data_IF_637908561390
#
_entry.id   IF_637908561390
#
_cell.length_a   1.000
_cell.length_b   1.000
_cell.length_c   1.000
_cell.angle_alpha   90.00
_cell.angle_beta   90.00
_cell.angle_gamma   90.00
#
_symmetry.space_group_name_H-M   'P 1'
#
loop_
_entity.id
_entity.type
_entity.pdbx_description
1 polymer ?
#
# COMPACT_ATOMS: atom_id res chain seq x y z
N UNK A 1 3.10 14.81 2.71
CA UNK A 1 3.01 13.40 3.12
C UNK A 1 1.91 13.38 2.43
N UNK A 2 1.79 11.82 1.96
CA UNK A 2 0.32 11.43 1.33
C UNK A 2 -0.05 9.93 1.63
N UNK A 3 -1.11 9.76 2.69
CA UNK A 3 -1.72 8.49 2.52
C UNK A 3 -2.44 7.58 2.12
N UNK A 4 -1.26 6.73 1.77
CA UNK A 4 -1.93 5.56 0.54
C UNK A 4 -2.35 4.49 0.84
N UNK A 5 -1.59 2.77 0.57
CA UNK A 5 -1.94 1.85 0.68
C UNK A 5 -1.19 0.96 -0.40
N UNK A 6 -0.80 -0.48 0.26
CA UNK A 6 -0.26 -1.48 -0.81
C UNK A 6 -1.48 -1.77 -1.71
N UNK A 7 -2.39 -1.53 -1.66
CA UNK A 7 -3.58 -1.60 -2.79
C UNK A 7 -3.55 -0.06 -3.83
N UNK A 8 -2.86 0.85 -3.47
CA UNK A 8 -1.85 1.64 -4.60
C UNK A 8 -1.11 1.20 -5.14
N UNK A 9 -0.13 0.03 -5.29
CA UNK A 9 0.61 -0.35 -5.92
C UNK A 9 0.18 -2.25 -6.56
N UNK A 10 -0.63 -2.77 -5.77
CA UNK A 10 -1.10 -3.74 -6.46
C UNK A 10 -2.47 -4.08 -6.26
N UNK A 11 -3.39 -4.61 -7.13
CA UNK A 11 -5.12 -4.70 -7.15
C UNK A 11 -5.04 -5.60 -6.63
N UNK A 12 -6.34 -5.35 -5.83
CA UNK A 12 -7.10 -6.81 -4.86
C UNK A 12 -8.40 -7.19 -5.35
N UNK A 13 -9.08 -7.97 -5.33
CA UNK A 13 -10.50 -8.11 -5.80
C UNK A 13 -11.52 -7.81 -4.29
N UNK A 14 -12.25 -7.32 -4.65
CA UNK A 14 -13.63 -7.06 -4.02
C UNK A 14 -13.15 -5.35 -3.70
N UNK A 15 -12.26 -4.52 -4.27
CA UNK A 15 -11.28 -3.50 -3.27
C UNK A 15 -11.61 -2.65 -4.97
N UNK A 16 -12.13 -2.41 -5.86
CA UNK A 16 -12.19 -2.05 -7.16
C UNK A 16 -11.84 -0.54 -6.94
N UNK A 17 -12.79 -0.12 -6.63
CA UNK A 17 -12.60 1.52 -6.45
C UNK A 17 -11.77 2.12 -5.25
N UNK A 18 -11.77 1.24 -4.18
CA UNK A 18 -10.64 1.35 -2.72
C UNK A 18 -8.94 1.47 -3.72
N UNK A 19 -8.60 0.13 -4.52
CA UNK A 19 -7.48 -0.16 -5.08
C UNK A 19 -7.88 1.85 -6.53
N UNK A 20 -8.20 1.81 -7.40
CA UNK A 20 -8.05 2.88 -8.22
C UNK A 20 -7.97 3.89 -7.21
N UNK A 21 -8.82 4.54 -6.13
CA UNK A 21 -8.38 5.71 -5.10
C UNK A 21 -6.97 5.96 -4.61
N UNK A 22 -6.52 4.83 -4.34
CA UNK A 22 -4.89 4.23 -3.77
C UNK A 22 -3.79 4.33 -5.13
N UNK A 23 -4.65 3.95 -5.80
CA UNK A 23 -3.15 4.39 -7.31
C UNK A 23 -3.48 5.65 -7.66
N UNK A 24 -4.47 6.15 -7.49
CA UNK A 24 -4.57 7.59 -7.79
C UNK A 24 -4.00 8.21 -6.89
N UNK A 25 -3.83 8.54 -5.82
CA UNK A 25 -2.90 8.62 -4.58
C UNK A 25 -1.44 8.87 -4.68
N UNK A 26 -1.25 7.36 -5.17
CA UNK A 26 0.47 7.18 -5.48
C UNK A 26 0.60 8.20 -6.89
N UNK A 27 0.21 7.92 -8.13
CA UNK A 27 0.42 8.57 -9.21
C UNK A 27 0.48 9.89 -8.90
N UNK A 28 -0.40 10.70 -8.47
CA UNK A 28 -0.47 12.21 -7.77
C UNK A 28 0.80 12.60 -7.22
N UNK A 29 1.06 11.66 -6.25
CA UNK A 29 2.44 11.80 -5.15
C UNK A 29 4.00 11.85 -5.91
N UNK A 30 3.70 10.78 -6.63
CA UNK A 30 4.78 10.93 -7.99
C UNK A 30 5.05 11.70 -9.06
N UNK A 31 3.67 11.93 -9.70
CA UNK A 31 3.69 13.46 -10.06
C UNK A 31 4.35 14.77 -9.32
N UNK A 32 3.95 15.11 -8.27
CA UNK A 32 4.41 15.95 -7.76
C UNK A 32 5.74 16.18 -6.84
N UNK A 33 6.28 15.09 -6.46
CA UNK A 33 7.70 14.55 -6.62
C UNK A 33 8.59 15.32 -7.26
N UNK A 34 8.20 14.93 -8.64
CA UNK A 34 8.86 15.18 -10.18
C UNK A 34 8.53 16.61 -10.22
N UNK A 35 7.44 17.48 -10.46
CA UNK A 35 7.79 18.54 -10.31
C UNK A 35 8.60 19.10 -9.19
N UNK A 36 8.45 18.44 -8.11
CA UNK A 36 8.92 19.68 -6.89
C UNK A 36 10.63 19.45 -7.37
N UNK A 37 10.99 17.90 -7.84
CA UNK A 37 12.60 17.93 -8.48
C UNK A 37 13.00 19.16 -9.65
N UNK A 38 12.11 19.11 -10.55
CA UNK A 38 12.41 20.00 -11.51
C UNK A 38 12.36 21.31 -11.48
N UNK A 39 11.78 21.91 -10.27
CA UNK A 39 11.24 23.12 -10.42
C UNK A 39 12.89 23.26 -8.68
N UNK A 40 13.53 22.33 -8.85
CA UNK A 40 14.92 22.74 -7.53
C UNK A 40 14.21 23.07 -5.86
N UNK A 41 12.96 22.62 -5.92
CA UNK A 41 12.23 22.89 -4.40
C UNK A 41 12.54 21.91 -3.64
N UNK A 42 14.32 21.98 -3.36
CA UNK A 42 14.70 21.21 -2.43
C UNK A 42 14.20 21.15 -0.58
N UNK A 43 13.69 22.00 -0.62
CA UNK A 43 13.33 22.61 1.13
C UNK A 43 11.43 21.67 1.51
N UNK A 44 11.29 21.33 -0.16
CA UNK A 44 9.96 20.45 -0.04
C UNK A 44 9.89 18.81 -0.17
N UNK A 45 10.13 18.41 1.10
CA UNK A 45 10.32 16.61 0.76
C UNK A 45 9.05 16.17 1.01
N UNK A 46 8.49 14.67 0.27
CA UNK A 46 7.95 13.73 0.03
C UNK A 46 7.39 12.78 0.58
N UNK A 47 6.94 12.26 1.32
CA UNK A 47 6.92 10.90 1.88
C UNK A 47 5.02 10.36 1.55
N UNK A 48 5.05 9.28 0.43
CA UNK A 48 4.11 7.95 0.15
C UNK A 48 4.12 7.06 1.34
N UNK A 49 2.73 6.58 1.87
CA UNK A 49 2.86 5.92 2.88
C UNK A 49 2.03 4.44 1.98
N UNK A 50 2.22 3.67 2.14
CA UNK A 50 1.40 2.54 1.55
C UNK A 50 1.35 1.11 2.32
N UNK A 51 0.62 1.24 3.52
CA UNK A 51 0.45 0.09 4.34
C UNK A 51 -0.48 -1.14 3.94
N UNK A 52 -0.03 -2.41 4.37
CA UNK A 52 -1.32 -3.77 3.89
C UNK A 52 -2.62 -3.38 4.93
N UNK A 53 -3.02 -4.25 5.28
CA UNK A 53 -4.34 -4.31 6.31
C UNK A 53 -3.85 -3.76 7.33
N UNK A 54 -4.45 -2.36 7.98
CA UNK A 54 -4.61 -1.69 9.55
C UNK A 54 -5.61 -2.34 10.19
N UNK A 55 -5.00 -2.56 11.77
CA UNK A 55 -6.38 -3.08 12.39
C UNK A 55 -6.67 -1.78 13.39
N UNK A 56 -7.44 -1.16 12.10
CA UNK A 56 -8.38 0.43 12.89
C UNK A 56 -9.87 0.16 12.94
N UNK A 57 -10.65 -1.27 12.69
CA UNK A 57 -11.71 -1.72 12.63
C UNK A 57 -12.43 -1.70 11.13
N UNK A 58 -11.64 -1.20 9.75
CA UNK A 58 -11.77 -0.86 9.03
C UNK A 58 -11.81 -2.35 7.91
N UNK A 59 -10.82 -2.77 7.88
CA UNK A 59 -10.62 -4.41 7.52
C UNK A 59 -11.38 -5.36 8.56
N UNK A 60 -12.34 -5.23 9.25
CA UNK A 60 -12.39 -6.23 10.24
C UNK A 60 -13.05 -7.54 9.19
N UNK A 61 -12.74 -8.52 10.13
CA UNK A 61 -13.05 -9.72 9.19
C UNK A 61 -12.52 -10.32 7.93
N UNK A 62 -11.32 -9.42 7.79
CA UNK A 62 -10.42 -9.77 6.43
C UNK A 62 -9.43 -10.70 7.41
N UNK A 63 -9.03 -12.04 6.22
CA UNK A 63 -8.33 -13.09 6.36
C UNK A 63 -6.54 -12.52 5.79
N UNK A 64 -6.20 -12.58 6.96
CA UNK A 64 -4.79 -11.93 6.61
C UNK A 64 -3.74 -13.32 6.97
N UNK A 65 -3.09 -13.47 5.69
CA UNK A 65 -1.90 -14.69 5.50
C UNK A 65 -0.65 -14.21 6.24
N UNK A 66 0.34 -14.87 7.00
CA UNK A 66 2.08 -14.80 7.91
C UNK A 66 2.49 -13.51 6.69
N UNK A 67 2.38 -13.14 5.75
CA UNK A 67 2.93 -12.51 4.62
C UNK A 67 2.74 -10.79 4.71
N UNK A 68 0.73 -10.62 5.06
CA UNK A 68 0.68 -9.82 5.25
C UNK A 68 0.06 -9.46 6.36
N UNK A 69 0.48 -9.46 7.81
CA UNK A 69 -0.09 -9.37 9.49
C UNK A 69 -0.81 -8.14 9.07
N UNK A 70 -1.79 -8.24 9.90
CA UNK A 70 -2.96 -7.32 10.35
C UNK A 70 -1.78 -6.27 11.57
N UNK A 71 -1.59 -4.98 11.28
CA UNK A 71 -0.62 -3.55 11.80
C UNK A 71 -1.72 -3.08 12.85
N UNK A 72 -0.92 -2.97 13.82
CA UNK A 72 -1.23 -2.07 14.99
C UNK A 72 -1.70 -0.75 14.05
N UNK A 73 -2.63 0.09 14.94
CA UNK A 73 -2.53 1.57 14.40
C UNK A 73 -1.84 2.44 15.16
N UNK A 74 -0.99 2.06 16.45
CA UNK A 74 -0.05 3.58 17.09
C UNK A 74 1.01 2.75 16.60
N UNK A 75 1.80 1.31 16.15
CA UNK A 75 3.04 1.31 15.66
C UNK A 75 2.93 1.87 13.99
N UNK A 76 1.76 1.82 13.00
CA UNK A 76 2.20 2.60 12.26
C UNK A 76 2.24 3.77 12.17
N UNK A 77 1.40 4.82 12.97
CA UNK A 77 1.46 6.26 13.11
C UNK A 77 3.15 6.50 13.50
N UNK A 78 3.90 6.17 14.50
CA UNK A 78 5.62 5.52 14.83
C UNK A 78 6.30 5.49 13.73
N UNK A 79 5.94 4.57 13.04
CA UNK A 79 6.46 4.38 11.54
C UNK A 79 6.23 5.98 10.40
N UNK A 80 5.65 6.10 10.74
CA UNK A 80 4.83 7.26 9.57
C UNK A 80 5.88 8.71 9.91
N UNK A 81 5.50 8.56 11.79
CA UNK A 81 6.57 9.64 11.93
C UNK A 81 8.01 10.00 11.56
N UNK A 82 8.44 8.61 12.02
CA UNK A 82 9.90 8.18 11.65
C UNK A 82 10.19 8.04 10.36
N UNK A 83 9.60 7.96 9.40
CA UNK A 83 9.92 8.18 7.95
C UNK A 83 9.85 9.42 7.20
N UNK A 84 8.71 10.40 8.00
CA UNK A 84 9.18 12.01 7.80
C UNK A 84 10.17 12.87 8.51
N UNK A 85 10.56 12.54 9.69
CA UNK A 85 11.76 12.84 10.34
C UNK A 85 13.23 12.37 8.96
N UNK A 86 12.91 11.13 8.64
CA UNK A 86 13.85 10.70 7.58
C UNK A 86 14.46 11.33 6.56
N UNK A 87 13.26 11.87 6.05
CA UNK A 87 12.79 12.17 4.44
C UNK A 87 12.65 11.27 3.70
N UNK A 88 12.15 10.24 4.20
CA UNK A 88 12.01 8.78 3.61
C UNK A 88 11.09 8.98 2.31
N UNK A 89 11.13 9.39 1.02
CA UNK A 89 10.53 8.74 -0.07
C UNK A 89 9.03 7.69 -0.14
N UNK A 90 9.44 6.79 0.12
CA UNK A 90 7.88 5.58 0.43
C UNK A 90 8.06 5.19 1.47
N UNK A 91 7.30 4.70 1.92
CA UNK A 91 7.56 3.84 3.31
C UNK A 91 6.07 2.74 3.16
N UNK A 92 7.21 1.35 3.08
CA UNK A 92 6.18 0.18 2.56
C UNK A 92 6.00 -0.26 4.35
N UNK A 93 4.64 -0.57 4.36
CA UNK A 93 4.42 -1.87 5.80
C UNK A 93 3.61 -2.87 5.53
N UNK A 94 3.71 -3.57 5.51
CA UNK A 94 5.68 -4.69 5.87
C UNK A 94 6.47 -4.22 4.62
N UNK A 95 7.89 -4.55 5.40
CA UNK A 95 8.62 -4.44 4.10
C UNK A 95 9.10 -5.03 3.17
N UNK A 96 8.42 -6.56 3.64
CA UNK A 96 7.97 -7.52 2.60
C UNK A 96 7.22 -7.70 1.70
N UNK A 97 6.60 -6.25 1.19
CA UNK A 97 5.95 -6.17 0.65
C UNK A 97 6.36 -5.55 -0.79
N UNK A 98 8.10 -4.34 -0.26
CA UNK A 98 9.39 -4.77 -1.91
C UNK A 98 9.22 -5.62 -2.49
N UNK A 99 9.50 -6.55 -2.40
CA UNK A 99 9.82 -7.79 -3.75
C UNK A 99 8.67 -8.48 -4.17
N UNK A 100 7.47 -8.17 -3.79
CA UNK A 100 6.47 -8.65 -4.32
C UNK A 100 5.79 -7.57 -5.36
N UNK A 101 6.34 -6.27 -4.88
CA UNK A 101 5.91 -5.41 -5.81
C UNK A 101 7.04 -5.33 -6.89
N UNK A 102 7.93 -5.60 -7.20
CA UNK A 102 9.10 -5.66 -7.66
C UNK A 102 9.09 -6.99 -8.88
N UNK A 103 8.76 -8.07 -8.02
CA UNK A 103 8.21 -9.40 -9.00
C UNK A 103 6.80 -9.07 -9.90
N UNK A 104 5.74 -8.19 -9.75
CA UNK A 104 4.93 -7.52 -10.10
C UNK A 104 5.35 -6.89 -11.61
N UNK A 105 6.13 -6.01 -11.64
CA UNK A 105 7.12 -5.36 -12.66
C UNK A 105 7.51 -6.02 -13.75
N UNK A 106 8.02 -7.13 -13.44
CA UNK A 106 8.80 -8.26 -14.46
C UNK A 106 7.41 -9.30 -14.67
N UNK A 107 6.96 -10.02 -14.01
CA UNK A 107 6.11 -10.91 -14.05
C UNK A 107 4.76 -10.63 -15.12
N UNK A 108 4.02 -11.69 -15.83
CA UNK A 108 3.14 -11.05 -16.44
C UNK A 108 1.72 -10.71 -15.81
N UNK A 109 0.79 -10.47 -16.24
CA UNK A 109 -0.73 -10.18 -15.24
C UNK A 109 -1.25 -11.82 -15.19
N UNK A 110 -0.76 -12.51 -16.32
CA UNK A 110 -1.95 -13.91 -15.93
C UNK A 110 -1.42 -14.88 -14.67
N UNK A 111 0.27 -14.63 -15.12
CA UNK A 111 0.74 -15.16 -14.08
C UNK A 111 0.44 -15.02 -12.45
N UNK A 112 0.36 -14.07 -12.60
CA UNK A 112 0.28 -12.97 -11.19
C UNK A 112 -0.74 -13.12 -10.61
N UNK A 113 -2.33 -13.56 -11.44
CA UNK A 113 -3.47 -14.34 -10.91
C UNK A 113 -3.29 -15.69 -10.69
N UNK A 114 -2.64 -16.04 -11.42
CA UNK A 114 -2.10 -17.90 -10.57
C UNK A 114 -1.27 -18.28 -9.55
N UNK A 115 -0.23 -16.88 -9.37
CA UNK A 115 0.42 -16.89 -7.83
C UNK A 115 -0.53 -16.21 -6.89
N UNK A 116 -1.74 -15.81 -7.17
CA UNK A 116 -2.24 -14.93 -5.87
C UNK A 116 -3.51 -16.01 -6.04
N UNK A 117 -3.87 -16.87 -6.33
CA UNK A 117 -5.16 -17.55 -6.93
C UNK A 117 -4.70 -19.24 -5.83
N UNK A 118 -2.85 -19.33 -6.01
CA UNK A 118 -2.32 -20.51 -5.04
C UNK A 118 -2.25 -19.94 -3.27
N UNK A 119 -1.72 -18.30 -3.29
CA UNK A 119 -1.78 -17.72 -1.90
C UNK A 119 -3.03 -17.33 -1.25
N UNK A 120 -3.93 -17.48 -1.68
CA UNK A 120 -5.02 -16.68 -1.50
C UNK A 120 -5.24 -15.51 -0.77
N UNK A 121 -4.44 -14.62 -1.45
CA UNK A 121 -4.62 -13.26 -1.16
C UNK A 121 -5.90 -12.80 -2.17
N UNK A 122 -6.26 -13.49 -2.83
CA UNK A 122 -7.71 -12.75 -3.97
C UNK A 122 -8.87 -13.12 -2.68
N UNK A 123 -8.66 -14.15 -1.60
CA UNK A 123 -10.03 -14.81 -1.04
C UNK A 123 -9.67 -13.38 0.09
N UNK A 124 -9.23 -13.05 0.60
CA UNK A 124 -8.87 -12.18 1.71
C UNK A 124 -9.37 -11.24 2.09
N UNK A 125 -10.52 -10.99 1.22
CA UNK A 125 -11.92 -9.89 1.38
C UNK A 125 -13.31 -11.07 1.33
N UNK A 126 -13.12 -11.79 1.48
CA UNK A 126 -14.54 -12.66 1.20
C UNK A 126 -15.13 -12.61 2.84
N UNK A 127 -14.70 -12.69 3.94
CA UNK A 127 -15.09 -12.32 5.02
C UNK A 127 -15.48 -10.91 5.52
N UNK A 128 -15.16 -9.99 4.68
CA UNK A 128 -15.46 -8.39 5.06
C UNK A 128 -16.75 -8.08 5.21
N UNK A 129 -16.83 -7.37 6.54
CA UNK A 129 -18.08 -6.87 6.74
C UNK A 129 -18.52 -5.93 6.41
N UNK A 130 -17.23 -4.92 6.43
CA UNK A 130 -17.50 -3.74 6.45
C UNK A 130 -18.44 -2.73 7.54
N UNK A 131 -18.26 -1.83 7.61
CA UNK A 131 -19.14 -0.90 8.89
C UNK A 131 -20.83 -0.79 8.44
N UNK A 132 -21.22 -0.82 9.17
CA UNK A 132 -23.07 -0.60 9.24
C UNK A 132 -23.39 0.31 9.73
#
# INVERSE_FOLDING_TARGET
VTIASAAGLTGTARLVDYCSSKFAAVGLHEALTQELYVLKKTGVKTTVVCPSFINTGMFEGVKTDVLFPLIKSDDICDKIVEAIRKDQHMLLVPKSLGPALVMKSIISTAAQLEIQSLSGVDHSMDTFVGRR
#
